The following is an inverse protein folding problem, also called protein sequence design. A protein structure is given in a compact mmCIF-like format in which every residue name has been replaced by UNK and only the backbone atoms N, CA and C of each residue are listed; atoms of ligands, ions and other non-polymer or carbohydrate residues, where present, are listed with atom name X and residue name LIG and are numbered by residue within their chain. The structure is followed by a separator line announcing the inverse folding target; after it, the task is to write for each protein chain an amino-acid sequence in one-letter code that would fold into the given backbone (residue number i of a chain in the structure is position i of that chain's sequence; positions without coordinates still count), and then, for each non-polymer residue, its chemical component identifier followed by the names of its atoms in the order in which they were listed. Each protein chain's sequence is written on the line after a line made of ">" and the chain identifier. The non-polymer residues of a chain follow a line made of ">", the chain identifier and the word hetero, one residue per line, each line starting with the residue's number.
data_IF_330196586381
#
_entry.id   IF_330196586381
#
_cell.length_a   1.000
_cell.length_b   1.000
_cell.length_c   1.000
_cell.angle_alpha   90.00
_cell.angle_beta   90.00
_cell.angle_gamma   90.00
#
_symmetry.space_group_name_H-M   'P 1'
#
loop_
_entity.id
_entity.type
_entity.pdbx_description
1 polymer ?
#
# COMPACT_ATOMS: atom_id res chain seq x y z
N UNK A 1 -20.85 -23.42 7.92
CA UNK A 1 -19.55 -23.30 8.45
C UNK A 1 -18.56 -23.46 7.05
N UNK A 2 -18.21 -22.78 6.45
CA UNK A 2 -17.45 -22.96 5.28
C UNK A 2 -16.21 -23.93 5.62
N UNK A 3 -15.94 -24.36 4.94
CA UNK A 3 -14.63 -25.44 4.73
C UNK A 3 -13.69 -24.16 4.15
N UNK A 4 -12.34 -24.35 4.91
CA UNK A 4 -10.69 -23.94 4.59
C UNK A 4 -10.55 -25.23 4.34
N UNK A 5 -10.27 -25.03 2.83
CA UNK A 5 -9.20 -25.64 2.25
C UNK A 5 -7.83 -25.59 2.60
N UNK A 6 -7.13 -26.20 3.17
CA UNK A 6 -5.78 -26.17 3.68
C UNK A 6 -4.82 -26.60 2.32
N UNK A 7 -4.28 -25.53 1.51
CA UNK A 7 -3.31 -25.98 0.62
C UNK A 7 -2.50 -27.32 0.83
N UNK A 8 -1.43 -27.96 0.59
CA UNK A 8 -0.63 -28.28 1.99
C UNK A 8 0.47 -27.99 1.11
N UNK A 9 1.23 -27.21 2.68
CA UNK A 9 2.10 -26.15 2.68
C UNK A 9 3.82 -26.96 2.21
N UNK A 10 3.93 -26.62 0.69
CA UNK A 10 5.41 -26.98 0.57
C UNK A 10 6.28 -25.77 0.88
N UNK A 11 7.36 -26.08 1.92
CA UNK A 11 7.90 -25.01 2.31
C UNK A 11 8.87 -24.67 1.74
N UNK A 12 9.10 -23.80 0.79
CA UNK A 12 10.22 -23.58 -0.15
C UNK A 12 11.17 -22.79 1.08
N UNK A 13 12.72 -23.42 0.85
CA UNK A 13 13.54 -22.59 1.65
C UNK A 13 14.12 -21.35 0.24
N UNK A 14 14.87 -20.85 1.19
CA UNK A 14 14.95 -19.32 0.36
C UNK A 14 16.61 -18.98 0.61
N UNK A 15 17.43 -19.40 -0.28
CA UNK A 15 19.09 -19.08 -0.44
C UNK A 15 19.43 -17.95 0.36
N UNK A 16 20.69 -17.59 1.11
CA UNK A 16 21.13 -16.43 1.74
C UNK A 16 22.38 -16.21 0.43
N UNK A 17 22.23 -15.11 -0.16
CA UNK A 17 23.77 -15.03 -1.35
C UNK A 17 24.72 -13.73 -0.35
N UNK A 18 25.87 -14.32 -0.25
CA UNK A 18 27.05 -13.37 0.10
C UNK A 18 26.88 -12.20 -0.86
N UNK A 19 27.22 -11.02 -0.99
CA UNK A 19 27.51 -9.52 -1.95
C UNK A 19 28.77 -9.66 -2.17
N UNK A 20 29.73 -10.37 -1.67
CA UNK A 20 31.53 -10.18 -2.08
C UNK A 20 31.89 -10.97 -3.01
N UNK A 21 30.99 -11.88 -3.91
CA UNK A 21 31.59 -12.79 -5.01
C UNK A 21 31.50 -13.81 -4.57
N UNK A 22 32.51 -14.08 -3.52
CA UNK A 22 32.59 -15.75 -3.26
C UNK A 22 31.73 -16.74 -2.89
N UNK A 23 31.76 -17.48 -3.63
CA UNK A 23 30.37 -18.65 -2.97
C UNK A 23 30.94 -19.30 -2.41
N UNK A 24 30.59 -19.30 -1.40
CA UNK A 24 30.53 -20.34 0.01
C UNK A 24 29.83 -21.58 -0.41
N UNK A 25 30.90 -22.07 -1.07
CA UNK A 25 31.20 -23.83 -1.74
C UNK A 25 30.63 -24.60 -0.38
N UNK A 26 30.75 -24.20 0.73
CA UNK A 26 30.31 -25.27 2.05
C UNK A 26 29.02 -25.26 2.80
N UNK A 27 28.45 -23.96 2.57
CA UNK A 27 27.46 -23.96 3.56
C UNK A 27 26.28 -22.76 3.25
N UNK A 28 25.55 -23.37 2.45
CA UNK A 28 24.49 -22.13 1.43
C UNK A 28 23.40 -21.66 2.78
N UNK A 29 23.85 -20.75 3.90
CA UNK A 29 22.34 -20.70 4.72
C UNK A 29 20.94 -20.75 4.11
N UNK A 30 19.93 -21.49 4.56
CA UNK A 30 18.86 -21.75 4.00
C UNK A 30 17.89 -21.19 5.16
N UNK A 31 16.93 -20.55 4.48
CA UNK A 31 15.95 -20.12 5.44
C UNK A 31 14.61 -20.28 5.07
N UNK A 32 13.61 -20.56 5.95
CA UNK A 32 12.17 -21.03 5.74
C UNK A 32 11.72 -20.17 5.24
N UNK A 33 10.98 -19.73 4.08
CA UNK A 33 10.24 -19.13 3.59
C UNK A 33 9.24 -18.28 4.26
N UNK A 34 9.00 -17.38 4.29
CA UNK A 34 7.91 -16.26 5.54
C UNK A 34 6.64 -16.19 4.99
N UNK A 35 5.85 -16.97 5.84
CA UNK A 35 4.42 -16.99 5.36
C UNK A 35 3.57 -15.80 4.48
N UNK A 36 3.93 -14.56 5.05
CA UNK A 36 3.56 -13.80 4.11
C UNK A 36 3.50 -13.22 2.56
N UNK A 37 4.93 -14.62 2.21
CA UNK A 37 5.51 -14.25 0.67
C UNK A 37 4.02 -15.29 0.22
N UNK A 38 3.07 -16.18 1.20
CA UNK A 38 2.40 -17.44 0.58
C UNK A 38 1.01 -16.52 0.63
N UNK A 39 0.92 -15.04 1.41
CA UNK A 39 -0.57 -14.83 1.29
C UNK A 39 -0.75 -14.85 -0.22
N UNK A 40 -2.53 -14.44 -0.43
CA UNK A 40 -3.10 -14.32 -1.47
C UNK A 40 -2.62 -12.75 -2.18
N UNK A 41 -2.13 -12.24 -3.38
CA UNK A 41 -1.88 -11.11 -3.79
C UNK A 41 -3.15 -10.46 -3.96
N UNK A 42 -3.94 -9.46 -3.09
CA UNK A 42 -5.43 -9.01 -3.42
C UNK A 42 -5.09 -7.57 -4.09
N UNK A 43 -4.78 -7.09 -5.33
CA UNK A 43 -5.13 -5.70 -5.73
C UNK A 43 -5.80 -4.57 -5.57
N UNK A 44 -7.10 -5.71 -5.31
CA UNK A 44 -8.51 -4.31 -5.26
C UNK A 44 -8.10 -3.78 -3.35
N UNK A 45 -7.85 -4.66 -2.34
CA UNK A 45 -7.52 -4.22 -1.02
C UNK A 45 -6.07 -3.03 -1.19
N UNK A 46 -4.73 -3.15 -2.02
CA UNK A 46 -3.87 -2.78 -2.01
C UNK A 46 -3.90 -1.21 -2.70
N UNK A 47 -4.70 -1.62 -3.40
CA UNK A 47 -5.52 0.21 -4.40
C UNK A 47 -6.65 0.56 -2.97
N UNK A 48 -7.48 0.09 -2.68
CA UNK A 48 -8.18 0.69 -1.56
C UNK A 48 -7.61 1.21 -0.59
N UNK A 49 -6.61 0.57 0.09
CA UNK A 49 -6.11 1.36 1.54
C UNK A 49 -5.18 2.13 0.85
N UNK A 50 -4.06 1.95 -0.49
CA UNK A 50 -3.10 3.16 -0.68
C UNK A 50 -4.31 4.60 -1.41
N UNK A 51 -4.96 4.26 -1.61
CA UNK A 51 -5.78 5.89 -1.97
C UNK A 51 -6.27 6.08 -0.57
N UNK A 52 -6.73 5.68 0.39
CA UNK A 52 -6.75 5.91 1.40
C UNK A 52 -6.05 6.95 2.48
N UNK A 53 -4.66 5.98 2.19
CA UNK A 53 -3.60 6.61 2.99
C UNK A 53 -3.06 7.90 1.88
N UNK A 54 -3.09 8.13 0.91
CA UNK A 54 -3.00 9.43 -0.07
C UNK A 54 -3.82 9.94 0.31
N UNK A 55 -5.04 10.13 0.54
CA UNK A 55 -5.80 11.26 0.82
C UNK A 55 -5.55 11.58 1.92
N UNK A 56 -5.52 11.01 3.17
CA UNK A 56 -4.62 11.33 4.81
C UNK A 56 -3.32 12.44 4.96
N UNK A 57 -2.78 12.70 3.96
CA UNK A 57 -1.44 12.94 3.81
C UNK A 57 -2.02 14.22 2.62
N UNK A 58 -2.96 14.70 2.86
CA UNK A 58 -3.63 15.98 2.01
C UNK A 58 -3.76 17.15 2.96
N UNK A 59 -2.87 18.19 2.36
CA UNK A 59 -3.53 19.56 3.55
C UNK A 59 -5.28 19.96 2.89
N UNK A 60 -6.00 20.29 3.43
CA UNK A 60 -7.46 20.65 3.33
C UNK A 60 -7.02 22.37 2.95
N UNK A 61 -7.95 22.73 1.37
CA UNK A 61 -7.39 24.13 0.84
C UNK A 61 -8.99 24.60 0.44
N UNK A 62 -8.85 25.69 0.76
CA UNK A 62 -10.58 26.24 0.18
C UNK A 62 -10.46 27.65 -0.28
N UNK A 63 -10.98 28.12 -1.09
CA UNK A 63 -11.19 29.60 -1.20
C UNK A 63 -11.42 30.19 0.03
N UNK A 64 -11.22 32.04 0.06
CA UNK A 64 -11.68 32.32 1.29
C UNK A 64 -13.44 32.75 1.30
N UNK A 65 -13.83 32.48 2.63
CA UNK A 65 -15.15 32.42 3.02
C UNK A 65 -15.79 33.58 2.80
N UNK A 66 -15.20 35.03 2.35
CA UNK A 66 -15.85 35.90 2.12
C UNK A 66 -15.22 36.80 0.86
N UNK A 67 -15.05 36.03 0.23
CA UNK A 67 -14.45 35.78 -1.67
C UNK A 67 -15.35 36.10 -2.35
N UNK A 68 -15.97 37.33 -2.76
CA UNK A 68 -17.52 37.65 -3.81
C UNK A 68 -18.23 38.66 -2.54
N UNK A 69 -18.22 38.37 -1.22
CA UNK A 69 -19.00 38.90 -0.28
C UNK A 69 -18.85 40.68 -0.10
N UNK A 70 -17.53 41.08 -0.19
CA UNK A 70 -17.28 42.19 -0.07
C UNK A 70 -17.56 43.09 -0.86
N UNK A 71 -19.17 42.69 -1.75
CA UNK A 71 -19.44 43.83 -2.86
C UNK A 71 -20.53 44.31 -2.57
N UNK A 72 -20.31 46.26 -2.75
CA UNK A 72 -21.53 47.31 -2.47
C UNK A 72 -22.42 46.85 -4.22
N UNK A 73 -22.21 46.18 -4.48
CA UNK A 73 -23.14 46.07 -6.06
C UNK A 73 -24.71 46.00 -5.50
N UNK A 74 -25.67 47.01 -6.00
CA UNK A 74 -26.94 47.00 -5.94
C UNK A 74 -27.63 47.05 -7.62
N UNK A 75 -28.15 46.35 -7.42
CA UNK A 75 -28.99 46.63 -8.48
C UNK A 75 -30.01 47.86 -9.16
N UNK A 76 -30.42 48.34 -10.19
CA UNK A 76 -30.50 49.73 -10.57
C UNK A 76 -31.81 49.36 -11.07
N UNK A 77 -32.81 47.71 -11.02
CA UNK A 77 -34.07 47.61 -11.38
C UNK A 77 -34.15 47.93 -13.00
N UNK A 78 -35.32 47.86 -13.44
CA UNK A 78 -35.56 48.36 -14.86
C UNK A 78 -37.02 49.15 -14.79
#
# INVERSE_FOLDING_TARGET
>A
KSLKMAAAAVRPLVTVHSLDGDMSTDHSITLPLPDVMKAPVRPDVVNHVHAQISNNSRQPYAVSKLAGHQTSAESWGT
#
